data_IF_825807851628
#
_entry.id   IF_825807851628
#
_cell.length_a   1.000
_cell.length_b   1.000
_cell.length_c   1.000
_cell.angle_alpha   90.00
_cell.angle_beta   90.00
_cell.angle_gamma   90.00
#
_symmetry.space_group_name_H-M   'P 1'
#
loop_
_entity.id
_entity.type
_entity.pdbx_description
1 polymer ?
#
# COMPACT_ATOMS: atom_id res chain seq x y z
N UNK A 1 -8.52 16.19 -25.87
CA UNK A 1 -8.20 14.75 -26.54
C UNK A 1 -7.06 13.98 -25.59
N UNK A 2 -7.81 13.32 -24.53
CA UNK A 2 -7.32 12.22 -23.58
C UNK A 2 -6.58 10.96 -24.34
N UNK A 3 -5.07 10.85 -24.55
CA UNK A 3 -4.77 10.00 -25.06
C UNK A 3 -5.28 8.68 -24.47
N UNK A 4 -5.80 7.69 -24.96
CA UNK A 4 -6.57 6.37 -24.88
C UNK A 4 -5.40 5.55 -23.46
N UNK A 5 -5.61 5.52 -22.61
CA UNK A 5 -4.81 5.19 -21.48
C UNK A 5 -4.46 3.48 -22.19
N UNK A 6 -3.45 3.35 -22.71
CA UNK A 6 -2.80 2.17 -22.62
C UNK A 6 -3.41 1.28 -22.25
N UNK A 7 -3.85 -0.10 -22.15
CA UNK A 7 -3.85 -1.02 -21.29
C UNK A 7 -2.61 -1.54 -20.70
N UNK A 8 -2.75 -1.81 -18.83
CA UNK A 8 -1.05 -1.96 -18.58
C UNK A 8 -0.58 -3.20 -19.25
N UNK A 9 -1.32 -4.21 -20.02
CA UNK A 9 -1.06 -5.55 -20.46
C UNK A 9 -0.50 -5.40 -22.02
N UNK A 10 -0.78 -3.92 -22.52
CA UNK A 10 -0.57 -3.58 -24.09
C UNK A 10 0.94 -2.90 -23.70
N UNK A 11 0.92 -2.27 -22.58
CA UNK A 11 2.01 -1.88 -22.26
C UNK A 11 3.14 -2.55 -21.89
N UNK A 12 3.07 -3.04 -20.61
CA UNK A 12 4.25 -4.28 -20.59
C UNK A 12 4.91 -4.96 -21.96
N UNK A 13 3.46 -5.83 -22.75
CA UNK A 13 4.13 -6.54 -23.62
C UNK A 13 5.04 -5.59 -24.53
N UNK A 14 4.41 -4.09 -24.96
CA UNK A 14 5.38 -3.49 -26.00
C UNK A 14 7.06 -3.34 -25.49
N UNK A 15 6.71 -2.96 -24.27
CA UNK A 15 8.35 -2.76 -23.33
C UNK A 15 8.71 -4.38 -23.03
N UNK A 16 8.85 -5.26 -23.68
CA UNK A 16 9.25 -6.57 -23.16
C UNK A 16 9.33 -6.83 -24.59
N UNK A 17 8.65 -6.79 -24.99
CA UNK A 17 9.34 -7.18 -26.89
C UNK A 17 10.04 -6.08 -27.38
N UNK A 18 9.92 -5.00 -27.26
CA UNK A 18 11.08 -3.67 -27.44
C UNK A 18 12.65 -4.08 -27.39
N UNK A 19 12.15 -4.05 -25.70
CA UNK A 19 13.87 -4.65 -25.01
C UNK A 19 14.16 -5.69 -25.78
N UNK A 20 13.82 -6.98 -25.50
CA UNK A 20 14.24 -8.41 -26.14
C UNK A 20 14.22 -8.11 -28.12
N UNK A 21 13.69 -7.61 -28.27
CA UNK A 21 13.72 -6.88 -30.06
C UNK A 21 15.26 -6.24 -29.92
N UNK A 22 15.78 -5.41 -28.80
CA UNK A 22 16.96 -4.63 -28.99
C UNK A 22 18.18 -5.64 -28.87
N UNK A 23 17.91 -6.39 -27.70
CA UNK A 23 19.30 -7.70 -27.50
C UNK A 23 18.66 -8.26 -28.90
N UNK A 24 17.99 -9.15 -29.59
CA UNK A 24 18.10 -9.74 -30.47
C UNK A 24 18.89 -9.22 -31.81
N UNK A 25 18.33 -7.83 -31.92
CA UNK A 25 18.81 -7.12 -33.11
C UNK A 25 20.14 -6.68 -32.72
N UNK A 26 21.04 -6.31 -31.87
CA UNK A 26 22.01 -6.20 -31.18
C UNK A 26 23.16 -7.63 -31.26
N UNK A 27 22.66 -8.73 -30.91
CA UNK A 27 23.09 -9.94 -31.37
C UNK A 27 23.29 -10.24 -32.79
N UNK A 28 22.36 -10.17 -33.57
CA UNK A 28 22.08 -10.48 -34.64
C UNK A 28 23.41 -9.79 -35.79
N UNK A 29 23.70 -8.37 -34.98
CA UNK A 29 24.17 -7.42 -35.65
C UNK A 29 25.87 -7.86 -35.37
N UNK A 30 26.24 -7.87 -33.92
CA UNK A 30 27.31 -8.91 -33.68
C UNK A 30 27.86 -10.33 -34.41
N UNK A 31 26.83 -11.34 -34.32
CA UNK A 31 26.90 -12.24 -34.92
C UNK A 31 27.68 -12.05 -36.87
N UNK A 32 26.77 -11.17 -36.89
CA UNK A 32 27.33 -11.00 -38.47
C UNK A 32 28.30 -10.20 -39.01
N UNK A 33 29.02 -9.02 -37.81
CA UNK A 33 29.95 -8.26 -38.56
C UNK A 33 31.35 -9.25 -37.63
N UNK A 34 30.71 -9.96 -36.88
CA UNK A 34 32.52 -10.60 -36.23
C UNK A 34 32.72 -11.58 -36.83
N UNK A 35 31.67 -12.56 -37.48
CA UNK A 35 32.00 -13.67 -38.42
C UNK A 35 32.44 -13.48 -39.69
N UNK A 36 32.34 -12.10 -40.49
CA UNK A 36 32.50 -12.28 -41.59
C UNK A 36 34.28 -11.54 -41.06
N UNK A 37 34.65 -10.66 -40.56
CA UNK A 37 35.80 -10.70 -40.43
C UNK A 37 36.63 -11.88 -39.84
N UNK A 38 36.39 -12.35 -38.87
CA UNK A 38 37.23 -13.24 -38.84
C UNK A 38 37.11 -14.90 -39.76
N UNK A 39 36.31 -14.86 -40.25
CA UNK A 39 36.19 -15.86 -42.04
C UNK A 39 37.37 -15.52 -42.88
N UNK A 40 37.96 -13.93 -42.82
CA UNK A 40 38.03 -13.84 -44.27
C UNK A 40 39.61 -14.02 -43.59
N UNK A 41 40.02 -13.40 -42.40
CA UNK A 41 41.21 -13.62 -41.97
C UNK A 41 41.63 -15.19 -42.20
N UNK A 42 40.84 -16.47 -41.51
CA UNK A 42 40.92 -17.60 -41.68
C UNK A 42 40.94 -18.16 -43.21
N UNK A 43 40.24 -17.83 -43.63
CA UNK A 43 40.64 -18.12 -45.84
C UNK A 43 41.94 -17.57 -46.08
N UNK A 44 42.15 -16.42 -45.93
CA UNK A 44 43.39 -16.15 -46.35
C UNK A 44 44.88 -16.40 -45.71
N UNK A 45 44.57 -16.72 -44.67
CA UNK A 45 45.34 -17.34 -44.01
C UNK A 45 45.95 -18.78 -44.55
N UNK A 46 45.08 -19.32 -45.05
CA UNK A 46 45.36 -21.10 -45.52
C UNK A 46 45.74 -20.90 -47.12
N UNK A 47 45.09 -19.88 -48.06
CA UNK A 47 45.90 -19.57 -49.06
C UNK A 47 47.49 -19.81 -48.68
N UNK A 48 47.77 -19.02 -47.89
CA UNK A 48 49.26 -18.69 -47.67
C UNK A 48 49.94 -19.75 -47.25
N UNK A 49 49.33 -20.38 -46.55
CA UNK A 49 49.98 -21.61 -45.75
C UNK A 49 49.98 -22.62 -46.90
N UNK A 50 48.72 -22.66 -47.59
CA UNK A 50 48.92 -23.57 -48.68
C UNK A 50 50.39 -23.38 -49.84
N UNK A 51 50.49 -22.43 -50.12
CA UNK A 51 51.55 -21.68 -51.09
C UNK A 51 52.69 -22.07 -50.71
N UNK A 52 53.04 -21.93 -49.39
CA UNK A 52 54.35 -21.41 -48.88
C UNK A 52 54.46 -23.45 -48.38
N UNK A 53 53.62 -24.19 -48.37
CA UNK A 53 54.08 -25.70 -48.42
C UNK A 53 54.25 -26.30 -49.80
N UNK A 54 53.61 -25.80 -50.46
CA UNK A 54 54.12 -26.26 -51.63
C UNK A 54 55.29 -25.50 -52.14
N UNK A 55 55.64 -24.38 -51.85
CA UNK A 55 56.96 -23.62 -52.13
C UNK A 55 58.36 -24.35 -51.54
N UNK A 56 57.87 -24.72 -50.49
CA UNK A 56 58.92 -25.15 -49.31
C UNK A 56 59.11 -26.62 -50.23
N UNK A 57 58.10 -27.42 -50.47
CA UNK A 57 58.06 -28.83 -51.29
C UNK A 57 59.09 -29.36 -52.10
N UNK A 58 59.03 -27.86 -53.28
CA UNK A 58 59.43 -27.58 -54.20
C UNK A 58 60.54 -27.46 -54.48
N UNK A 59 61.37 -26.64 -52.68
CA UNK A 59 62.59 -25.96 -52.79
C UNK A 59 63.76 -27.26 -52.28
N UNK A 60 62.89 -28.22 -51.07
CA UNK A 60 63.44 -29.55 -50.50
C UNK A 60 63.62 -30.24 -51.80
N UNK A 61 63.23 -30.37 -52.44
CA UNK A 61 63.33 -31.33 -53.88
C UNK A 61 62.93 -32.99 -53.38
N UNK A 62 61.70 -32.82 -52.87
CA UNK A 62 61.28 -34.04 -52.99
C UNK A 62 60.54 -33.83 -54.56
N UNK A 63 60.34 -33.40 -55.07
CA UNK A 63 59.34 -33.58 -56.42
C UNK A 63 60.62 -32.74 -57.38
N UNK A 64 61.28 -33.24 -57.76
CA UNK A 64 61.98 -33.29 -59.11
C UNK A 64 61.51 -32.39 -60.32
N UNK A 65 61.87 -31.38 -60.24
CA UNK A 65 61.22 -30.40 -61.62
C UNK A 65 61.42 -30.72 -62.81
N UNK A 66 62.47 -31.87 -62.99
CA UNK A 66 63.20 -31.87 -64.09
C UNK A 66 62.51 -32.83 -64.96
N UNK A 67 61.65 -33.62 -64.83
CA UNK A 67 61.32 -34.42 -65.72
C UNK A 67 59.97 -34.46 -65.43
N UNK A 68 59.06 -33.27 -65.55
CA UNK A 68 57.65 -33.53 -66.40
C UNK A 68 56.87 -32.34 -67.05
N UNK A 69 57.64 -32.85 -68.53
CA UNK A 69 57.09 -32.15 -69.54
C UNK A 69 55.69 -33.33 -69.68
N UNK A 70 55.62 -34.38 -69.18
CA UNK A 70 54.34 -35.11 -68.98
C UNK A 70 53.27 -34.47 -68.41
N UNK A 71 52.52 -34.23 -68.14
CA UNK A 71 51.23 -34.50 -67.30
C UNK A 71 51.00 -35.59 -66.16
N UNK A 72 51.28 -35.39 -64.83
CA UNK A 72 51.17 -36.58 -64.06
C UNK A 72 50.05 -36.29 -63.50
N UNK A 73 49.27 -37.47 -64.21
CA UNK A 73 48.10 -37.79 -63.87
C UNK A 73 47.45 -38.32 -62.77
N UNK A 74 47.57 -37.44 -61.68
CA UNK A 74 47.29 -37.41 -60.44
C UNK A 74 46.09 -38.46 -59.92
N UNK A 75 45.97 -39.73 -60.45
CA UNK A 75 44.69 -40.45 -60.23
C UNK A 75 43.22 -39.92 -59.69
N UNK A 76 42.24 -40.45 -60.33
CA UNK A 76 40.94 -39.81 -59.70
C UNK A 76 40.01 -40.45 -58.45
N UNK A 77 40.91 -39.57 -57.51
CA UNK A 77 39.71 -39.13 -56.10
C UNK A 77 38.88 -38.57 -56.60
N UNK A 78 37.71 -38.97 -57.19
CA UNK A 78 36.56 -38.36 -56.73
C UNK A 78 35.55 -38.12 -55.27
N UNK A 79 35.96 -37.19 -54.75
CA UNK A 79 34.83 -36.41 -53.87
C UNK A 79 34.87 -34.79 -54.60
N UNK A 80 33.23 -34.85 -55.05
CA UNK A 80 32.75 -33.62 -55.88
C UNK A 80 32.79 -32.29 -54.72
N UNK A 81 32.32 -32.59 -53.91
CA UNK A 81 32.29 -31.56 -52.99
C UNK A 81 33.78 -30.75 -52.22
N UNK A 82 35.04 -31.22 -52.73
CA UNK A 82 36.27 -30.76 -52.29
C UNK A 82 37.11 -30.40 -53.20
N UNK A 83 37.17 -30.99 -54.64
CA UNK A 83 37.56 -30.42 -55.73
C UNK A 83 38.08 -28.99 -56.10
N UNK A 84 37.36 -28.46 -55.79
CA UNK A 84 37.47 -26.77 -55.93
C UNK A 84 37.55 -25.98 -55.07
N UNK A 85 37.87 -26.53 -53.70
CA UNK A 85 38.09 -25.29 -52.62
C UNK A 85 39.66 -24.50 -52.53
N UNK A 86 40.29 -25.38 -53.19
CA UNK A 86 41.85 -24.69 -53.31
C UNK A 86 42.38 -25.09 -54.67
N UNK A 87 42.64 -24.04 -55.60
CA UNK A 87 43.01 -24.13 -56.85
C UNK A 87 45.01 -23.68 -56.92
N UNK A 88 45.72 -25.07 -57.34
CA UNK A 88 47.06 -24.50 -57.05
C UNK A 88 47.48 -24.41 -58.80
N UNK A 89 48.31 -23.43 -59.08
CA UNK A 89 48.95 -23.56 -60.03
C UNK A 89 50.54 -22.97 -60.18
N UNK A 90 51.28 -23.57 -60.45
CA UNK A 90 52.82 -23.75 -60.76
C UNK A 90 53.26 -23.16 -62.14
N UNK A 91 54.04 -22.10 -61.90
CA UNK A 91 54.48 -21.15 -63.13
C UNK A 91 56.01 -21.59 -62.67
N UNK A 92 56.97 -21.03 -63.74
CA UNK A 92 58.14 -21.46 -64.55
C UNK A 92 58.66 -19.48 -64.45
N UNK A 93 59.43 -19.18 -63.84
CA UNK A 93 59.80 -17.22 -64.55
C UNK A 93 60.06 -17.17 -65.46
N UNK A 94 60.02 -18.40 -66.52
CA UNK A 94 60.36 -18.14 -67.92
C UNK A 94 58.81 -17.45 -68.29
N UNK A 95 57.91 -18.25 -67.79
CA UNK A 95 56.09 -17.86 -68.04
C UNK A 95 55.70 -19.40 -68.32
N UNK A 96 56.22 -20.43 -68.38
CA UNK A 96 55.82 -21.78 -68.26
C UNK A 96 54.92 -22.54 -67.71
N UNK A 97 53.83 -23.03 -68.00
CA UNK A 97 52.85 -23.56 -66.16
C UNK A 97 53.62 -25.09 -66.81
N UNK A 98 54.60 -25.24 -65.55
CA UNK A 98 55.53 -26.35 -64.75
C UNK A 98 54.28 -27.48 -64.26
N UNK A 99 52.84 -26.88 -63.50
CA UNK A 99 51.90 -27.82 -63.00
C UNK A 99 50.77 -26.89 -62.59
N UNK A 100 49.27 -27.71 -62.16
CA UNK A 100 48.45 -27.34 -61.96
C UNK A 100 47.45 -28.48 -61.51
N UNK A 101 46.83 -27.91 -60.43
CA UNK A 101 45.78 -28.73 -59.67
C UNK A 101 44.54 -29.11 -60.39
N UNK A 102 43.81 -30.31 -60.44
CA UNK A 102 42.66 -30.69 -61.23
C UNK A 102 41.46 -29.78 -61.63
N UNK A 103 41.76 -28.84 -59.91
CA UNK A 103 40.38 -27.85 -60.19
C UNK A 103 40.89 -26.30 -60.68
N UNK A 104 42.18 -26.12 -60.99
CA UNK A 104 42.80 -24.86 -61.55
C UNK A 104 42.40 -24.58 -63.17
N UNK A 105 42.15 -23.30 -63.11
CA UNK A 105 41.69 -22.55 -64.45
C UNK A 105 42.97 -22.82 -65.55
N UNK A 106 43.04 -23.10 -66.85
CA UNK A 106 44.07 -22.77 -67.67
C UNK A 106 44.84 -21.71 -67.46
N UNK A 107 43.88 -20.32 -67.67
CA UNK A 107 44.16 -18.57 -67.35
C UNK A 107 45.38 -18.33 -66.26
N UNK A 108 46.22 -17.91 -66.21
CA UNK A 108 47.04 -17.90 -64.81
C UNK A 108 46.13 -17.38 -63.84
N UNK A 109 46.18 -17.49 -62.45
CA UNK A 109 45.45 -17.00 -61.48
C UNK A 109 45.85 -15.67 -61.06
N UNK A 110 47.05 -15.36 -61.44
CA UNK A 110 47.85 -14.18 -61.16
C UNK A 110 48.62 -13.06 -61.69
N UNK A 111 48.63 -12.07 -61.82
CA UNK A 111 49.82 -11.75 -62.60
C UNK A 111 50.57 -10.64 -61.63
N UNK A 112 50.26 -10.24 -60.42
CA UNK A 112 51.48 -10.25 -59.12
C UNK A 112 52.11 -10.82 -58.61
N UNK A 113 53.84 -10.94 -58.80
CA UNK A 113 54.71 -11.69 -58.21
C UNK A 113 54.78 -12.26 -56.75
N UNK A 114 53.79 -11.22 -56.09
CA UNK A 114 53.65 -11.83 -54.82
C UNK A 114 52.38 -11.26 -53.96
N UNK A 115 51.94 -12.25 -53.03
CA UNK A 115 51.28 -11.73 -52.10
C UNK A 115 49.64 -11.62 -52.47
N UNK A 116 48.90 -11.48 -52.01
CA UNK A 116 46.85 -11.18 -52.24
C UNK A 116 47.01 -10.63 -53.30
N UNK A 117 45.99 -11.43 -54.42
CA UNK A 117 45.32 -10.41 -55.76
C UNK A 117 44.14 -11.26 -55.38
N UNK A 118 42.83 -9.74 -56.03
CA UNK A 118 41.23 -10.94 -56.33
C UNK A 118 41.42 -10.27 -58.23
N UNK A 119 41.31 -11.62 -58.56
CA UNK A 119 41.04 -11.81 -60.34
C UNK A 119 40.13 -12.21 -60.84
N UNK A 120 39.64 -11.97 -61.45
CA UNK A 120 38.65 -12.62 -62.76
C UNK A 120 38.94 -13.57 -63.72
N UNK A 121 38.74 -14.71 -63.76
CA UNK A 121 39.07 -15.92 -64.57
C UNK A 121 38.35 -16.67 -64.85
N UNK A 122 37.79 -16.62 -66.72
CA UNK A 122 36.47 -17.52 -66.56
C UNK A 122 35.44 -17.11 -66.43
N UNK A 123 34.88 -15.74 -65.73
CA UNK A 123 33.74 -15.08 -65.37
C UNK A 123 33.36 -15.39 -63.88
N UNK A 124 34.56 -16.06 -63.48
CA UNK A 124 34.45 -16.40 -62.05
C UNK A 124 35.77 -15.25 -61.07
N UNK A 125 35.21 -15.28 -59.83
CA UNK A 125 36.24 -13.81 -59.12
C UNK A 125 37.18 -15.12 -58.25
N UNK A 126 37.68 -14.79 -58.37
CA UNK A 126 39.19 -15.78 -57.67
C UNK A 126 39.96 -14.70 -56.63
N UNK A 127 39.85 -15.16 -55.29
CA UNK A 127 41.34 -14.83 -54.37
C UNK A 127 42.08 -16.04 -54.36
N UNK A 128 43.49 -15.04 -54.95
CA UNK A 128 44.90 -15.47 -54.93
C UNK A 128 46.03 -15.38 -54.10
N UNK A 129 46.62 -15.99 -53.48
CA UNK A 129 47.87 -15.57 -52.82
C UNK A 129 49.49 -16.30 -54.08
N UNK A 130 49.89 -15.25 -54.37
CA UNK A 130 50.93 -15.95 -55.06
C UNK A 130 52.78 -15.73 -54.44
N UNK A 131 53.43 -16.83 -54.11
CA UNK A 131 54.55 -16.77 -53.49
C UNK A 131 56.07 -16.91 -55.31
N UNK A 132 56.59 -16.29 -54.62
CA UNK A 132 57.64 -16.45 -56.08
C UNK A 132 58.85 -16.69 -55.62
N UNK A 133 59.20 -18.15 -55.88
CA UNK A 133 60.18 -18.37 -55.21
C UNK A 133 61.73 -18.52 -56.37
N UNK A 134 62.46 -17.66 -56.05
CA UNK A 134 63.81 -17.48 -57.08
C UNK A 134 64.76 -18.50 -57.16
N UNK A 135 64.85 -19.13 -56.02
CA UNK A 135 66.21 -19.98 -55.92
C UNK A 135 65.66 -21.48 -56.92
N UNK A 136 64.18 -21.70 -56.64
CA UNK A 136 63.56 -22.79 -57.60
C UNK A 136 63.21 -22.58 -58.73
N UNK A 137 63.19 -21.04 -58.84
CA UNK A 137 63.08 -20.71 -61.09
C UNK A 137 61.05 -20.51 -60.68
N UNK A 138 60.46 -20.83 -59.89
CA UNK A 138 59.21 -21.11 -59.69
C UNK A 138 58.63 -19.92 -59.16
N UNK A 139 56.81 -20.14 -59.62
CA UNK A 139 56.12 -18.96 -59.43
C UNK A 139 54.80 -20.09 -58.36
N UNK A 140 54.57 -20.10 -57.78
CA UNK A 140 53.45 -20.84 -56.88
C UNK A 140 52.19 -19.51 -56.73
N UNK A 141 50.93 -20.01 -57.38
CA UNK A 141 49.60 -19.58 -57.16
C UNK A 141 48.58 -20.29 -56.50
N UNK A 142 48.20 -20.30 -54.98
CA UNK A 142 47.26 -20.83 -55.50
C UNK A 142 46.55 -19.48 -54.73
N UNK A 143 44.84 -20.03 -55.28
CA UNK A 143 43.27 -19.63 -54.92
C UNK A 143 42.66 -19.89 -54.58
N UNK A 144 41.27 -19.23 -54.09
CA UNK A 144 40.05 -19.78 -53.35
C UNK A 144 39.05 -18.88 -55.11
N UNK A 145 37.60 -19.78 -54.79
CA UNK A 145 36.52 -19.14 -55.73
C UNK A 145 35.74 -18.33 -54.26
N UNK A 146 35.67 -16.95 -55.11
CA UNK A 146 34.77 -16.02 -54.28
C UNK A 146 33.31 -16.71 -54.07
N UNK A 147 32.74 -16.78 -55.19
CA UNK A 147 31.25 -17.28 -55.37
C UNK A 147 31.45 -18.39 -54.76
N UNK A 148 31.97 -19.49 -54.52
CA UNK A 148 31.76 -20.60 -53.40
C UNK A 148 31.77 -20.29 -52.50
N UNK A 149 32.91 -19.25 -51.91
CA UNK A 149 33.46 -18.95 -50.41
C UNK A 149 31.82 -18.26 -49.90
N UNK A 150 31.53 -16.78 -50.64
CA UNK A 150 30.41 -16.37 -50.67
C UNK A 150 29.08 -17.48 -50.35
N UNK A 151 29.03 -18.38 -51.26
CA UNK A 151 27.77 -19.42 -50.97
C UNK A 151 27.71 -20.37 -49.37
N UNK A 152 28.67 -21.05 -48.76
CA UNK A 152 29.35 -21.41 -47.48
C UNK A 152 28.70 -20.02 -46.47
N UNK A 153 29.13 -18.99 -46.67
CA UNK A 153 28.87 -18.15 -45.93
C UNK A 153 27.59 -17.58 -45.58
N UNK A 154 26.78 -17.51 -46.77
CA UNK A 154 25.47 -17.34 -46.85
C UNK A 154 24.85 -18.68 -46.19
N UNK A 155 25.10 -19.30 -46.28
CA UNK A 155 24.51 -20.55 -45.74
C UNK A 155 24.72 -20.45 -44.32
N UNK A 156 25.64 -20.55 -43.69
CA UNK A 156 25.97 -20.53 -42.30
C UNK A 156 25.33 -19.44 -41.86
N UNK A 157 25.16 -18.20 -42.62
CA UNK A 157 24.78 -17.00 -41.56
C UNK A 157 22.98 -17.17 -41.86
N UNK A 158 22.38 -17.78 -42.91
CA UNK A 158 21.09 -18.56 -43.26
C UNK A 158 20.57 -19.33 -41.37
N UNK A 159 21.72 -20.63 -41.69
CA UNK A 159 21.66 -21.11 -40.73
C UNK A 159 21.78 -20.97 -39.14
N UNK A 160 22.32 -19.45 -39.06
CA UNK A 160 22.20 -18.73 -37.63
C UNK A 160 21.03 -17.63 -37.74
N UNK A 161 20.71 -17.41 -38.89
CA UNK A 161 19.30 -16.00 -38.47
C UNK A 161 18.22 -16.84 -39.08
N UNK A 162 18.02 -17.61 -39.58
CA UNK A 162 16.89 -17.95 -39.30
C UNK A 162 15.87 -18.37 -38.29
N UNK A 163 16.73 -19.73 -36.90
CA UNK A 163 16.54 -19.13 -36.00
C UNK A 163 15.67 -18.85 -35.44
N UNK A 164 16.67 -17.56 -35.09
CA UNK A 164 17.01 -16.35 -34.50
C UNK A 164 15.71 -15.38 -35.27
N UNK A 165 15.05 -15.47 -36.80
CA UNK A 165 13.72 -14.88 -37.20
C UNK A 165 12.57 -15.21 -36.73
N UNK A 166 12.65 -16.80 -36.44
CA UNK A 166 11.43 -17.71 -36.19
C UNK A 166 10.90 -18.01 -34.36
N UNK A 167 11.99 -17.83 -33.77
CA UNK A 167 12.15 -17.45 -32.24
C UNK A 167 11.60 -16.58 -32.07
N UNK A 168 11.96 -15.66 -32.18
CA UNK A 168 11.88 -13.75 -31.55
C UNK A 168 9.76 -13.99 -31.95
N UNK A 169 9.00 -14.27 -33.43
CA UNK A 169 7.54 -14.30 -32.84
C UNK A 169 7.06 -15.56 -31.59
N UNK A 170 7.98 -16.48 -31.72
CA UNK A 170 7.32 -17.17 -31.09
C UNK A 170 7.21 -16.93 -29.30
N UNK A 171 8.59 -16.01 -28.98
CA UNK A 171 8.81 -15.87 -27.84
C UNK A 171 7.29 -14.48 -27.14
N UNK A 172 7.39 -13.69 -28.79
CA UNK A 172 6.32 -12.32 -28.65
C UNK A 172 4.85 -13.36 -27.70
N UNK A 173 4.78 -14.44 -29.02
CA UNK A 173 3.36 -15.20 -28.62
C UNK A 173 3.60 -15.38 -27.40
N UNK A 174 4.65 -16.40 -26.92
CA UNK A 174 4.45 -16.88 -25.57
C UNK A 174 4.26 -15.61 -24.27
N UNK A 175 4.93 -14.45 -24.69
CA UNK A 175 5.16 -13.51 -23.64
C UNK A 175 3.62 -12.95 -23.32
N UNK A 176 3.32 -12.52 -24.60
CA UNK A 176 1.25 -12.24 -25.07
C UNK A 176 0.69 -13.16 -23.84
N UNK A 177 0.73 -14.45 -24.10
CA UNK A 177 0.03 -14.95 -22.98
C UNK A 177 0.40 -15.13 -21.82
N UNK A 178 1.78 -15.31 -21.38
CA UNK A 178 2.06 -15.12 -20.01
C UNK A 178 1.96 -13.75 -19.13
N UNK A 179 1.51 -12.67 -20.12
CA UNK A 179 0.88 -11.15 -19.17
C UNK A 179 -0.15 -11.51 -19.35
N UNK A 180 -1.00 -11.83 -20.28
CA UNK A 180 -2.77 -12.16 -20.05
C UNK A 180 -3.03 -12.87 -19.13
N UNK A 181 -2.42 -14.48 -19.06
CA UNK A 181 -2.59 -15.28 -17.38
C UNK A 181 -2.02 -13.94 -16.39
N UNK A 182 -1.02 -13.86 -16.10
CA UNK A 182 -0.36 -12.81 -14.71
C UNK A 182 -1.36 -11.81 -14.83
N UNK A 183 -1.55 -11.39 -15.74
CA UNK A 183 -2.73 -10.12 -14.75
C UNK A 183 -4.35 -10.69 -15.15
N UNK A 184 -4.48 -11.74 -15.51
CA UNK A 184 -6.14 -12.06 -15.18
C UNK A 184 -6.79 -12.01 -14.03
N UNK A 185 -6.10 -12.26 -12.60
CA UNK A 185 -6.83 -12.01 -11.31
C UNK A 185 -7.13 -10.59 -10.52
N UNK A 186 -6.26 -9.85 -11.49
CA UNK A 186 -6.52 -8.00 -11.41
C UNK A 186 -8.05 -7.95 -12.09
N UNK A 187 -7.73 -8.02 -13.40
CA UNK A 187 -9.09 -7.83 -13.81
C UNK A 187 -9.83 -8.44 -13.81
N UNK A 188 -9.94 -9.92 -13.21
CA UNK A 188 -11.06 -10.23 -12.41
C UNK A 188 -11.96 -9.95 -11.20
N UNK A 189 -10.54 -9.00 -10.23
CA UNK A 189 -10.78 -8.37 -9.25
C UNK A 189 -11.61 -7.14 -9.62
N UNK A 190 -10.84 -6.63 -10.74
CA UNK A 190 -11.76 -5.28 -10.56
C UNK A 190 -12.88 -5.08 -11.42
N UNK A 191 -13.19 -6.29 -12.51
CA UNK A 191 -14.63 -6.79 -12.58
C UNK A 191 -15.62 -6.87 -11.58
N UNK A 192 -15.37 -7.51 -10.41
CA UNK A 192 -16.13 -7.86 -9.56
C UNK A 192 -16.25 -6.70 -8.31
N UNK A 193 -15.47 -5.82 -8.58
CA UNK A 193 -15.92 -4.32 -7.68
C UNK A 193 -16.52 -3.93 -8.69
N UNK A 194 -16.29 -3.38 -9.82
CA UNK A 194 -17.34 -2.66 -11.19
C UNK A 194 -19.04 -3.11 -10.70
N UNK A 195 -19.11 -4.37 -10.43
CA UNK A 195 -20.12 -5.19 -10.48
C UNK A 195 -20.88 -5.12 -9.14
N UNK A 196 -19.81 -4.70 -8.10
CA UNK A 196 -20.79 -5.15 -6.89
C UNK A 196 -22.11 -3.87 -6.40
N UNK A 197 -22.87 -4.02 -5.60
CA UNK A 197 -23.60 -2.61 -5.24
C UNK A 197 -23.10 -2.00 -3.91
N UNK A 198 -23.34 -0.90 -3.84
CA UNK A 198 -22.87 -0.06 -2.83
C UNK A 198 -22.93 -0.43 -1.26
N UNK A 199 -24.29 -1.42 -1.40
CA UNK A 199 -24.51 -1.84 -0.07
C UNK A 199 -24.02 -3.48 0.34
N UNK A 200 -22.84 -3.96 -0.82
CA UNK A 200 -22.93 -5.02 -0.81
C UNK A 200 -21.27 -5.34 -0.53
N UNK A 201 -21.04 -5.56 0.99
CA UNK A 201 -20.06 -5.47 1.97
C UNK A 201 -19.20 -6.86 2.25
N UNK A 202 -19.88 -7.96 1.52
CA UNK A 202 -19.24 -9.40 1.70
C UNK A 202 -17.95 -9.36 1.24
N UNK A 203 -16.85 -9.78 1.99
CA UNK A 203 -15.55 -10.03 1.96
C UNK A 203 -15.46 -10.87 0.69
N UNK A 204 -14.27 -10.11 0.04
CA UNK A 204 -13.79 -10.60 -1.29
C UNK A 204 -12.60 -11.54 -1.21
N UNK A 205 -13.00 -13.23 -1.67
CA UNK A 205 -12.13 -14.58 -1.59
C UNK A 205 -10.73 -13.94 -1.55
N UNK A 206 -9.71 -14.70 -0.57
CA UNK A 206 -8.60 -14.60 -0.72
C UNK A 206 -7.93 -15.74 -1.67
N UNK A 207 -8.63 -16.77 -2.06
CA UNK A 207 -8.15 -18.02 -2.65
C UNK A 207 -8.06 -17.69 -4.07
N UNK A 208 -8.37 -17.26 -4.85
CA UNK A 208 -8.48 -16.71 -5.92
C UNK A 208 -6.98 -15.57 -6.24
N UNK A 209 -6.42 -15.11 -5.45
CA UNK A 209 -5.49 -14.09 -5.13
C UNK A 209 -4.27 -15.07 -5.57
N UNK A 210 -3.34 -13.99 -6.06
CA UNK A 210 -2.04 -14.17 -5.98
C UNK A 210 -1.02 -13.05 -4.87
N UNK A 211 -0.06 -13.73 -4.47
CA UNK A 211 0.95 -13.39 -3.45
C UNK A 211 1.35 -11.88 -3.36
N UNK A 212 1.11 -10.60 -4.35
CA UNK A 212 0.93 -9.72 -4.57
C UNK A 212 -0.17 -8.67 -4.27
N UNK A 213 -1.20 -9.96 -4.75
CA UNK A 213 -2.77 -8.93 -4.63
C UNK A 213 -3.28 -9.52 -3.27
N UNK A 214 -2.49 -10.44 -2.50
CA UNK A 214 -3.45 -10.39 -1.46
C UNK A 214 -3.19 -9.59 -0.19
N UNK A 215 -2.25 -8.54 -0.14
CA UNK A 215 -2.18 -7.21 0.87
C UNK A 215 -3.64 -6.38 0.14
N UNK A 216 -3.65 -6.27 -0.56
CA UNK A 216 -4.67 -5.37 -1.59
C UNK A 216 -6.31 -5.99 -0.91
N UNK A 217 -6.54 -6.96 -1.03
CA UNK A 217 -8.01 -8.11 -1.07
C UNK A 217 -7.95 -8.13 0.48
N UNK A 218 -6.94 -7.87 1.81
CA UNK A 218 -6.78 -7.76 2.97
C UNK A 218 -7.52 -6.29 3.53
N UNK A 219 -6.66 -5.66 2.21
CA UNK A 219 -7.04 -3.98 3.18
C UNK A 219 -8.65 -3.58 2.69
N UNK A 220 -8.60 -4.11 1.62
CA UNK A 220 -10.10 -3.90 1.40
C UNK A 220 -11.25 -4.71 1.49
N UNK A 221 -11.12 -5.64 2.23
CA UNK A 221 -12.03 -6.63 2.96
C UNK A 221 -11.93 -6.17 4.37
N UNK A 222 -10.82 -5.08 4.88
CA UNK A 222 -11.03 -4.59 6.62
C UNK A 222 -11.91 -3.01 6.42
N UNK A 223 -11.63 -2.47 5.27
CA UNK A 223 -12.51 -1.80 4.82
C UNK A 223 -13.68 -1.44 4.70
N UNK A 224 -14.45 -2.84 3.89
CA UNK A 224 -15.64 -3.22 4.09
C UNK A 224 -15.90 -3.82 5.52
N UNK A 225 -15.49 -4.46 6.10
CA UNK A 225 -15.62 -4.64 8.18
C UNK A 225 -15.99 -3.42 8.76
N UNK A 226 -15.03 -2.10 8.35
CA UNK A 226 -15.57 -0.74 9.15
C UNK A 226 -16.96 -0.33 8.80
N UNK A 227 -16.62 -0.23 7.47
CA UNK A 227 -18.08 0.31 6.87
C UNK A 227 -19.09 -0.80 7.19
N UNK A 228 -18.88 -1.60 7.06
CA UNK A 228 -20.01 -2.52 7.74
C UNK A 228 -20.61 -2.51 9.25
N UNK A 229 -19.35 -2.28 10.43
CA UNK A 229 -20.09 -1.70 11.79
C UNK A 229 -20.12 -0.18 11.54
N UNK A 230 -19.78 0.52 10.89
CA UNK A 230 -20.58 1.99 10.75
C UNK A 230 -22.01 2.14 10.65
N UNK A 231 -22.56 0.91 9.27
CA UNK A 231 -23.64 0.92 8.96
C UNK A 231 -24.89 0.68 10.07
N UNK A 232 -23.93 -0.91 10.76
CA UNK A 232 -24.71 -1.42 11.58
C UNK A 232 -25.51 -0.49 12.37
N UNK A 233 -24.10 0.10 13.45
CA UNK A 233 -24.76 1.10 14.54
C UNK A 233 -25.25 2.10 14.15
N UNK A 234 -25.36 2.61 13.13
CA UNK A 234 -26.45 3.62 12.52
C UNK A 234 -27.89 3.18 12.20
N UNK A 235 -28.08 1.87 11.52
CA UNK A 235 -29.23 1.32 11.30
C UNK A 235 -30.16 0.91 12.74
N UNK A 236 -28.98 0.56 13.73
CA UNK A 236 -29.88 0.20 14.56
C UNK A 236 -29.98 1.29 15.58
N UNK A 237 -29.43 2.29 16.20
CA UNK A 237 -29.76 3.86 16.20
C UNK A 237 -31.06 4.39 15.52
N UNK A 238 -31.32 4.04 14.43
CA UNK A 238 -32.28 4.65 13.56
C UNK A 238 -33.38 4.20 14.20
N UNK A 239 -33.36 2.68 13.84
CA UNK A 239 -34.54 1.78 14.80
C UNK A 239 -35.22 2.39 16.22
N UNK A 240 -34.22 2.23 16.89
CA UNK A 240 -34.48 2.42 18.09
C UNK A 240 -35.69 4.07 18.23
N UNK A 241 -34.59 4.91 17.91
CA UNK A 241 -35.23 6.05 17.81
C UNK A 241 -36.26 6.21 17.49
N UNK A 242 -36.82 5.62 16.07
CA UNK A 242 -38.04 5.18 15.37
C UNK A 242 -38.82 4.96 16.45
N UNK A 243 -38.85 3.52 17.53
CA UNK A 243 -39.67 3.35 18.02
C UNK A 243 -39.48 4.16 19.62
N UNK A 244 -39.03 4.62 19.89
CA UNK A 244 -38.96 5.82 21.44
C UNK A 244 -39.86 7.43 20.81
N UNK A 245 -39.25 7.47 19.57
CA UNK A 245 -40.19 8.19 19.72
C UNK A 245 -41.69 8.22 18.80
N UNK A 246 -42.39 7.08 18.64
CA UNK A 246 -43.67 6.39 18.30
C UNK A 246 -44.47 6.09 19.38
N UNK A 247 -43.86 5.70 20.49
CA UNK A 247 -44.54 5.56 22.03
C UNK A 247 -45.00 6.45 22.35
N UNK A 248 -44.50 7.87 22.52
CA UNK A 248 -44.85 8.98 22.88
C UNK A 248 -45.93 10.19 22.23
N UNK A 249 -45.54 9.91 21.22
CA UNK A 249 -46.62 10.42 19.87
C UNK A 249 -48.09 9.47 20.02
N UNK A 250 -47.89 8.24 20.48
CA UNK A 250 -48.96 7.46 20.29
C UNK A 250 -50.09 8.30 21.62
N UNK A 251 -49.06 8.28 22.98
CA UNK A 251 -49.77 8.78 24.05
C UNK A 251 -50.13 10.26 24.03
N UNK A 252 -49.62 11.05 23.82
CA UNK A 252 -49.65 12.22 23.08
C UNK A 252 -51.49 12.49 21.94
N UNK A 253 -51.61 11.57 20.82
CA UNK A 253 -52.67 11.32 20.89
C UNK A 253 -54.10 10.98 21.45
N UNK A 254 -53.56 9.89 22.57
CA UNK A 254 -54.61 9.59 23.17
C UNK A 254 -55.13 10.47 24.19
N UNK A 255 -54.47 11.33 24.67
CA UNK A 255 -54.64 11.97 25.42
C UNK A 255 -55.20 13.54 24.44
N UNK A 256 -55.07 13.77 23.55
CA UNK A 256 -55.53 14.75 22.30
C UNK A 256 -57.16 14.08 22.59
N UNK A 257 -57.05 13.04 21.77
CA UNK A 257 -58.40 12.56 22.21
C UNK A 257 -59.36 12.26 22.69
N UNK A 258 -59.01 12.04 24.19
CA UNK A 258 -59.80 11.80 25.62
C UNK A 258 -60.13 13.75 26.00
N UNK A 259 -58.69 14.75 25.57
CA UNK A 259 -59.67 16.38 25.51
C UNK A 259 -60.66 16.46 24.33
N UNK A 260 -60.63 16.04 23.55
CA UNK A 260 -61.69 16.25 22.64
C UNK A 260 -62.59 15.43 22.70
N UNK A 261 -63.14 14.67 23.46
CA UNK A 261 -64.26 14.20 24.18
C UNK A 261 -64.39 13.85 25.61
N UNK A 262 -63.75 15.33 26.08
CA UNK A 262 -63.51 15.34 27.56
C UNK A 262 -65.49 15.53 27.75
N UNK A 263 -65.91 14.77 28.70
CA UNK A 263 -67.43 15.07 29.36
C UNK A 263 -67.35 16.88 30.17
N UNK A 264 -66.27 17.29 31.08
CA UNK A 264 -66.32 18.08 31.70
C UNK A 264 -65.29 18.84 31.65
N UNK A 265 -64.88 20.14 32.16
CA UNK A 265 -63.57 21.11 31.81
C UNK A 265 -62.73 20.91 32.89
N UNK A 266 -62.81 20.03 34.12
CA UNK A 266 -61.76 19.32 34.57
C UNK A 266 -61.29 18.47 33.70
N UNK A 267 -61.70 17.49 33.08
CA UNK A 267 -60.86 16.32 32.14
C UNK A 267 -60.52 16.84 31.22
N UNK A 268 -60.93 17.67 30.63
CA UNK A 268 -60.05 18.34 29.28
C UNK A 268 -58.85 19.27 29.74
N UNK A 269 -59.02 20.04 30.94
CA UNK A 269 -57.67 20.84 31.60
C UNK A 269 -56.80 19.77 32.07
N UNK A 270 -57.04 18.51 32.36
CA UNK A 270 -56.18 17.40 32.98
C UNK A 270 -55.51 16.96 31.09
N UNK A 271 -56.11 16.45 30.25
CA UNK A 271 -55.50 15.71 29.41
C UNK A 271 -54.99 16.96 28.37
N UNK A 272 -54.83 18.30 28.56
CA UNK A 272 -54.55 19.10 28.18
C UNK A 272 -52.78 19.57 28.74
N UNK A 273 -52.96 19.36 29.88
CA UNK A 273 -51.89 19.62 30.91
C UNK A 273 -50.87 18.46 30.77
N UNK A 274 -51.59 16.89 30.39
CA UNK A 274 -50.48 15.96 30.06
C UNK A 274 -49.74 15.94 28.51
N UNK A 275 -51.08 16.27 27.66
CA UNK A 275 -50.24 16.71 26.49
C UNK A 275 -49.32 17.81 26.39
N UNK A 276 -49.04 18.91 26.57
CA UNK A 276 -47.82 19.68 26.94
C UNK A 276 -46.90 19.01 27.85
N UNK A 277 -46.98 18.30 28.94
CA UNK A 277 -46.17 17.80 29.54
C UNK A 277 -45.53 16.56 28.76
N UNK A 278 -46.06 15.85 28.07
CA UNK A 278 -45.42 15.21 26.93
C UNK A 278 -44.94 15.60 25.80
N UNK A 279 -44.96 16.53 25.24
CA UNK A 279 -44.90 17.63 24.44
C UNK A 279 -43.35 17.81 24.62
N UNK A 280 -42.86 18.33 25.79
CA UNK A 280 -41.83 18.93 26.63
C UNK A 280 -40.87 17.56 26.79
N UNK A 281 -41.70 16.33 26.87
CA UNK A 281 -40.93 15.26 26.96
C UNK A 281 -39.97 14.65 25.80
N UNK A 282 -40.91 14.77 24.85
CA UNK A 282 -40.39 14.45 23.48
C UNK A 282 -39.61 15.44 22.70
N UNK A 283 -39.44 16.53 23.29
CA UNK A 283 -38.55 17.71 22.72
C UNK A 283 -37.31 17.58 23.67
N UNK A 284 -37.30 16.97 24.88
CA UNK A 284 -36.02 16.40 25.78
C UNK A 284 -35.26 15.14 24.83
N UNK A 285 -36.52 14.27 24.54
CA UNK A 285 -35.75 13.09 23.78
C UNK A 285 -35.16 13.05 22.43
N UNK A 286 -35.45 14.38 21.60
CA UNK A 286 -35.10 14.76 20.36
C UNK A 286 -34.04 15.61 20.11
N UNK A 287 -33.78 16.42 21.37
CA UNK A 287 -32.46 17.02 21.77
C UNK A 287 -31.12 15.98 22.16
N UNK A 288 -31.82 14.86 22.84
CA UNK A 288 -31.19 13.98 23.44
C UNK A 288 -30.31 12.89 22.50
N UNK A 289 -31.25 12.41 21.46
CA UNK A 289 -30.87 12.02 19.94
C UNK A 289 -30.19 12.37 19.28
N UNK A 290 -30.08 14.42 18.52
CA UNK A 290 -29.74 14.91 18.34
C UNK A 290 -28.28 15.27 18.67
N UNK A 291 -27.95 15.03 20.14
CA UNK A 291 -26.60 15.73 21.02
C UNK A 291 -26.31 13.85 20.79
N UNK A 292 -26.65 13.24 21.14
CA UNK A 292 -25.57 11.75 20.43
C UNK A 292 -25.24 11.44 19.29
N UNK A 293 -25.88 12.14 18.41
CA UNK A 293 -25.70 11.95 16.88
C UNK A 293 -24.86 12.86 16.74
N UNK A 294 -24.38 13.64 16.98
CA UNK A 294 -23.57 14.96 16.92
C UNK A 294 -22.12 14.50 17.72
N UNK A 295 -22.25 13.70 19.32
CA UNK A 295 -21.69 13.15 19.44
C UNK A 295 -21.02 11.61 19.01
N UNK A 296 -21.72 11.01 18.06
CA UNK A 296 -21.07 9.81 16.84
C UNK A 296 -20.21 10.70 16.29
N UNK A 297 -20.85 11.55 15.38
CA UNK A 297 -19.83 12.18 14.27
C UNK A 297 -18.77 12.50 14.32
N UNK A 298 -18.24 13.33 15.09
CA UNK A 298 -17.61 14.38 15.79
C UNK A 298 -15.86 14.01 15.74
N UNK A 299 -14.40 14.48 15.22
CA UNK A 299 -13.53 13.65 15.13
C UNK A 299 -13.02 13.39 16.59
N UNK A 300 -11.70 12.42 16.72
CA UNK A 300 -11.66 12.65 18.38
C UNK A 300 -11.19 14.16 18.83
N UNK A 301 -11.31 14.90 19.95
CA UNK A 301 -10.89 15.88 20.07
C UNK A 301 -9.59 16.14 20.73
N UNK A 302 -8.92 16.86 19.46
CA UNK A 302 -7.77 17.48 20.02
C UNK A 302 -8.09 18.62 21.03
N UNK A 303 -8.07 18.87 22.38
CA UNK A 303 -8.89 19.43 22.86
C UNK A 303 -7.70 20.87 22.98
N UNK A 304 -8.41 21.52 23.33
CA UNK A 304 -8.30 23.36 23.97
C UNK A 304 -8.21 22.71 25.01
N UNK A 305 -7.21 24.18 25.94
CA UNK A 305 -6.90 24.02 27.33
C UNK A 305 -8.59 24.64 28.05
N UNK A 306 -9.29 23.64 28.45
CA UNK A 306 -10.64 24.50 29.19
C UNK A 306 -10.43 24.13 30.58
N UNK A 307 -10.71 25.49 31.07
CA UNK A 307 -11.57 25.50 32.83
C UNK A 307 -12.17 24.56 33.05
N UNK A 308 -12.42 23.98 34.09
CA UNK A 308 -13.53 22.91 34.24
C UNK A 308 -14.67 23.84 34.80
N UNK A 309 -14.61 24.71 35.78
CA UNK A 309 -15.56 25.41 36.91
C UNK A 309 -16.67 26.35 35.77
N UNK A 310 -16.37 27.12 34.84
CA UNK A 310 -17.25 27.70 34.10
C UNK A 310 -18.40 26.77 32.98
N UNK A 311 -17.51 25.48 32.13
CA UNK A 311 -18.39 24.60 31.82
C UNK A 311 -19.42 23.92 32.29
N UNK A 312 -18.67 23.48 33.61
CA UNK A 312 -20.02 22.78 34.46
C UNK A 312 -20.86 23.73 34.91
N UNK A 313 -20.62 24.57 35.45
CA UNK A 313 -21.69 25.71 36.66
C UNK A 313 -22.69 25.93 34.67
N UNK A 314 -22.22 26.09 33.69
CA UNK A 314 -23.25 26.74 32.50
C UNK A 314 -23.97 25.03 32.64
N UNK A 315 -23.35 24.03 32.29
CA UNK A 315 -23.81 22.94 31.80
C UNK A 315 -24.98 22.14 33.10
N UNK A 316 -24.96 22.46 33.99
CA UNK A 316 -25.32 22.40 35.29
C UNK A 316 -26.94 23.25 35.33
N UNK A 317 -27.11 24.06 34.88
CA UNK A 317 -27.60 25.52 35.01
C UNK A 317 -29.03 24.78 35.04
N UNK A 318 -29.52 24.66 34.44
CA UNK A 318 -31.17 23.96 33.92
C UNK A 318 -31.40 23.08 34.58
N UNK A 319 -30.36 22.19 35.59
CA UNK A 319 -30.75 21.10 36.19
C UNK A 319 -30.61 21.32 37.80
N UNK A 320 -30.17 22.77 38.02
CA UNK A 320 -30.01 23.33 39.30
C UNK A 320 -31.37 24.38 39.34
N UNK A 321 -31.65 24.97 38.65
CA UNK A 321 -33.07 25.76 38.63
C UNK A 321 -33.94 24.46 38.50
N UNK A 322 -34.02 23.33 37.87
CA UNK A 322 -35.08 22.30 38.17
C UNK A 322 -35.32 22.02 39.88
N UNK A 323 -34.21 21.66 40.27
CA UNK A 323 -33.98 21.17 41.83
C UNK A 323 -34.65 21.80 42.52
N UNK A 324 -34.31 23.38 42.67
CA UNK A 324 -34.38 24.25 43.61
C UNK A 324 -36.26 24.46 43.10
N UNK A 325 -36.55 24.33 42.29
CA UNK A 325 -38.12 24.46 41.98
C UNK A 325 -38.97 23.57 42.87
N UNK A 326 -38.08 22.22 43.11
CA UNK A 326 -37.99 21.46 43.92
C UNK A 326 -38.23 21.18 45.64
N UNK A 327 -37.36 22.28 45.83
CA UNK A 327 -37.07 22.40 47.39
C UNK A 327 -35.03 21.32 47.50
N UNK A 328 -34.88 20.81 46.24
CA UNK A 328 -33.74 20.55 46.02
C UNK A 328 -32.92 21.54 46.12
N UNK A 329 -31.35 21.08 45.50
CA UNK A 329 -30.53 21.75 45.40
C UNK A 329 -29.44 21.13 44.72
N UNK A 330 -28.68 21.47 44.22
CA UNK A 330 -27.22 21.41 42.86
C UNK A 330 -26.16 21.98 43.33
N UNK A 331 -25.03 21.43 44.08
CA UNK A 331 -23.46 21.53 44.58
C UNK A 331 -22.49 21.32 43.78
N UNK A 332 -22.12 22.24 43.36
CA UNK A 332 -20.72 22.15 42.51
C UNK A 332 -19.51 22.53 43.55
N UNK A 333 -18.44 21.84 43.41
CA UNK A 333 -17.51 21.65 44.27
C UNK A 333 -16.34 23.18 43.55
N UNK A 334 -16.11 24.00 44.60
CA UNK A 334 -14.68 25.54 44.64
C UNK A 334 -13.83 24.57 43.53
N UNK A 335 -13.28 23.23 44.26
CA UNK A 335 -12.35 22.98 44.07
C UNK A 335 -12.06 22.53 42.02
N UNK A 336 -13.31 22.63 41.35
CA UNK A 336 -13.15 22.45 39.98
C UNK A 336 -12.73 23.92 39.35
N UNK A 337 -12.55 24.84 40.33
CA UNK A 337 -12.04 25.92 39.60
C UNK A 337 -10.47 25.85 39.08
N UNK A 338 -9.60 25.37 39.94
CA UNK A 338 -8.42 24.90 39.60
C UNK A 338 -8.22 23.69 38.75
N UNK A 339 -9.00 23.29 38.07
CA UNK A 339 -8.65 21.71 36.88
C UNK A 339 -8.98 22.69 35.32
N UNK A 340 -7.56 22.66 35.17
CA UNK A 340 -7.90 22.62 33.43
C UNK A 340 -7.87 21.24 32.42
N UNK A 341 -8.19 20.99 31.57
CA UNK A 341 -8.70 19.85 30.93
C UNK A 341 -8.00 19.53 29.46
N UNK A 342 -7.18 19.25 29.06
CA UNK A 342 -6.96 19.11 27.62
C UNK A 342 -8.17 18.83 26.44
N UNK A 343 -9.59 18.61 26.68
CA UNK A 343 -10.79 18.07 25.56
C UNK A 343 -11.51 19.07 25.60
N UNK A 344 -12.45 18.41 24.10
CA UNK A 344 -12.92 19.43 23.66
C UNK A 344 -14.35 19.84 24.66
N UNK A 345 -14.88 21.46 24.55
CA UNK A 345 -16.02 22.30 25.65
C UNK A 345 -17.42 21.53 25.31
N UNK A 346 -17.79 20.94 23.88
CA UNK A 346 -18.47 20.28 24.19
C UNK A 346 -19.10 19.27 24.19
N UNK A 347 -18.43 18.36 24.16
CA UNK A 347 -18.67 16.63 24.60
C UNK A 347 -18.72 17.20 26.17
N UNK A 348 -17.67 17.81 26.88
CA UNK A 348 -17.38 17.95 27.97
C UNK A 348 -19.20 18.40 28.78
N UNK A 349 -19.22 19.40 28.07
CA UNK A 349 -20.49 20.28 28.62
C UNK A 349 -21.90 19.45 28.31
N UNK A 350 -21.80 18.46 27.30
CA UNK A 350 -22.88 17.37 27.27
C UNK A 350 -22.29 15.96 27.96
N UNK A 351 -21.85 15.68 28.49
CA UNK A 351 -21.68 15.07 29.69
C UNK A 351 -22.27 14.89 30.96
N UNK A 352 -22.01 16.67 31.00
CA UNK A 352 -22.20 16.96 32.33
C UNK A 352 -23.33 17.21 32.49
N UNK A 353 -24.31 18.12 31.68
CA UNK A 353 -25.27 18.22 31.17
C UNK A 353 -26.21 17.22 31.71
N UNK A 354 -26.18 15.81 31.03
CA UNK A 354 -26.78 14.81 31.20
C UNK A 354 -26.67 13.72 32.28
N UNK A 355 -25.35 14.25 32.74
CA UNK A 355 -25.35 13.71 34.75
C UNK A 355 -26.59 14.38 35.34
N UNK A 356 -26.19 15.65 35.50
CA UNK A 356 -27.08 16.48 35.91
C UNK A 356 -28.44 16.55 35.87
N UNK A 357 -29.10 16.07 35.04
CA UNK A 357 -30.31 16.28 34.47
C UNK A 357 -30.36 14.71 34.70
N UNK A 358 -29.70 13.45 35.05
CA UNK A 358 -29.96 12.50 35.84
C UNK A 358 -30.37 12.11 37.02
N UNK A 359 -29.04 13.51 37.57
CA UNK A 359 -29.30 13.26 38.99
C UNK A 359 -30.28 14.20 39.32
N UNK A 360 -30.82 15.56 39.01
CA UNK A 360 -32.00 15.75 38.93
C UNK A 360 -33.33 15.32 38.62
N UNK A 361 -33.51 14.11 38.39
CA UNK A 361 -34.17 13.27 37.84
C UNK A 361 -34.88 12.35 39.10
N UNK A 362 -33.44 11.32 39.88
CA UNK A 362 -33.57 10.77 40.53
C UNK A 362 -33.41 10.61 41.89
N UNK A 363 -32.50 12.17 42.16
CA UNK A 363 -32.14 12.45 43.39
C UNK A 363 -33.71 12.33 44.43
N UNK A 364 -33.41 11.61 45.41
CA UNK A 364 -34.72 11.52 46.38
C UNK A 364 -34.78 12.26 47.47
N UNK A 365 -33.57 12.52 48.44
CA UNK A 365 -32.99 13.82 48.93
C UNK A 365 -32.71 15.04 48.94
N UNK A 366 -32.94 15.25 47.43
CA UNK A 366 -33.07 16.31 46.36
C UNK A 366 -31.79 17.13 46.07
N UNK A 367 -30.83 15.92 46.69
CA UNK A 367 -29.30 16.89 46.44
C UNK A 367 -28.11 15.91 45.47
N UNK A 368 -27.87 17.22 44.23
CA UNK A 368 -26.63 16.69 43.10
C UNK A 368 -25.65 16.96 43.90
N UNK A 369 -24.28 16.50 43.67
CA UNK A 369 -23.14 17.02 43.76
C UNK A 369 -21.91 16.73 42.77
N UNK A 370 -21.65 17.91 42.15
CA UNK A 370 -20.68 17.86 41.23
C UNK A 370 -19.17 17.84 41.69
N UNK A 371 -18.21 17.49 41.51
CA UNK A 371 -16.98 17.40 42.53
C UNK A 371 -15.64 16.76 41.00
N UNK A 372 -14.61 17.04 41.48
CA UNK A 372 -13.19 17.03 41.33
C UNK A 372 -12.60 15.77 42.15
N UNK A 373 -11.79 14.61 41.67
CA UNK A 373 -11.32 13.80 42.90
C UNK A 373 -10.60 12.94 42.06
N UNK A 374 -9.13 12.67 42.14
CA UNK A 374 -8.92 11.12 41.67
C UNK A 374 -8.74 11.11 40.38
N UNK A 375 -7.91 12.53 39.72
CA UNK A 375 -8.54 12.47 38.06
C UNK A 375 -9.75 12.24 37.19
N UNK A 376 -10.31 12.32 37.88
CA UNK A 376 -11.79 12.43 37.86
C UNK A 376 -13.15 12.98 37.96
N UNK A 377 -13.91 13.76 37.48
CA UNK A 377 -14.94 14.62 37.30
C UNK A 377 -16.36 13.38 38.12
N UNK A 378 -16.65 13.74 39.19
CA UNK A 378 -17.70 12.88 39.86
C UNK A 378 -18.90 13.63 39.60
N UNK A 379 -19.92 12.92 39.32
CA UNK A 379 -21.47 13.48 39.97
C UNK A 379 -22.02 12.29 40.70
N UNK A 380 -22.64 12.70 41.82
CA UNK A 380 -23.48 11.88 42.67
C UNK A 380 -24.79 12.31 43.16
N UNK A 381 -25.38 11.47 43.68
CA UNK A 381 -26.97 11.90 43.61
C UNK A 381 -27.14 11.21 45.19
N UNK A 382 -28.37 11.72 45.87
CA UNK A 382 -28.80 11.18 46.91
C UNK A 382 -30.23 10.04 46.81
N UNK A 383 -30.31 9.34 45.50
CA UNK A 383 -31.58 8.74 44.82
C UNK A 383 -31.49 7.28 45.11
N UNK A 384 -32.31 6.60 44.91
CA UNK A 384 -32.37 4.84 45.43
C UNK A 384 -31.44 4.15 44.60
N UNK A 385 -30.42 4.53 44.32
CA UNK A 385 -28.82 4.04 43.18
C UNK A 385 -30.01 2.97 42.03
N UNK A 386 -28.67 2.10 42.06
CA UNK A 386 -29.25 0.79 40.89
C UNK A 386 -28.65 -0.20 41.63
N UNK A 387 -28.98 -1.42 40.95
CA UNK A 387 -28.62 -2.98 41.61
C UNK A 387 -27.20 -3.39 41.02
N UNK A 388 -26.07 -3.46 41.94
CA UNK A 388 -24.64 -4.25 41.21
C UNK A 388 -24.66 -4.15 39.75
N UNK A 389 -25.50 -5.21 39.75
CA UNK A 389 -25.80 -6.07 38.01
C UNK A 389 -25.95 -5.35 36.83
N UNK A 390 -26.92 -4.40 37.67
CA UNK A 390 -26.81 -3.46 36.34
C UNK A 390 -26.01 -2.12 35.90
N UNK A 391 -24.82 -1.45 36.74
CA UNK A 391 -24.12 -0.37 36.44
C UNK A 391 -23.35 -1.18 35.28
N UNK A 392 -22.61 -2.32 34.65
CA UNK A 392 -22.22 -2.86 33.51
C UNK A 392 -22.85 -2.71 32.18
N UNK A 393 -24.17 -2.14 32.79
CA UNK A 393 -24.96 -2.49 31.40
C UNK A 393 -26.09 -1.69 31.34
N UNK A 394 -25.97 -0.49 32.48
CA UNK A 394 -26.45 0.81 32.26
C UNK A 394 -25.50 2.04 31.26
N UNK A 395 -24.51 2.19 30.83
CA UNK A 395 -23.93 2.73 29.65
C UNK A 395 -24.65 2.46 28.58
N UNK A 396 -25.13 1.24 28.60
CA UNK A 396 -25.45 0.57 27.32
C UNK A 396 -26.82 1.56 26.41
N UNK A 397 -26.96 1.31 25.28
CA UNK A 397 -27.86 2.15 24.47
C UNK A 397 -29.38 1.95 24.96
N UNK A 398 -29.74 2.86 25.32
CA UNK A 398 -31.33 2.86 25.78
C UNK A 398 -31.72 1.75 27.01
N UNK A 399 -30.72 1.57 27.62
CA UNK A 399 -30.46 0.75 29.13
C UNK A 399 -31.13 1.53 29.58
N UNK A 400 -32.86 0.51 30.18
CA UNK A 400 -33.28 1.18 31.52
C UNK A 400 -33.31 -0.10 32.91
N UNK A 401 -32.93 0.24 33.98
CA UNK A 401 -32.45 -0.53 35.02
C UNK A 401 -34.23 -0.76 35.55
N UNK A 402 -34.46 -2.04 36.18
CA UNK A 402 -35.09 -2.97 36.61
C UNK A 402 -36.44 -1.71 37.66
N UNK A 403 -36.25 -0.25 37.91
CA UNK A 403 -36.64 0.43 38.01
C UNK A 403 -37.99 1.38 37.00
N UNK A 404 -38.63 0.59 36.84
CA UNK A 404 -39.43 0.90 35.83
C UNK A 404 -39.91 2.35 36.35
N UNK A 405 -40.17 3.09 36.97
CA UNK A 405 -41.34 4.26 37.56
C UNK A 405 -40.34 6.06 36.95
N UNK A 406 -39.23 5.44 36.33
CA UNK A 406 -38.62 7.00 36.14
C UNK A 406 -38.62 7.30 34.55
N UNK A 407 -39.26 8.60 34.60
CA UNK A 407 -39.53 9.71 33.53
C UNK A 407 -37.67 9.47 32.37
N UNK A 408 -37.34 8.40 31.62
CA UNK A 408 -36.05 8.47 30.75
C UNK A 408 -35.61 7.86 29.84
N UNK A 409 -35.26 8.09 28.45
CA UNK A 409 -35.20 7.56 27.18
C UNK A 409 -34.22 6.56 27.46
N UNK A 410 -33.46 6.09 28.43
CA UNK A 410 -32.55 5.25 28.61
C UNK A 410 -31.32 6.01 27.77
N UNK A 411 -30.96 6.86 26.88
CA UNK A 411 -29.82 7.84 26.57
C UNK A 411 -28.88 8.76 27.32
N UNK A 412 -29.00 8.98 28.15
CA UNK A 412 -28.38 10.00 28.89
C UNK A 412 -27.07 9.25 29.25
N UNK A 413 -26.99 8.03 30.16
CA UNK A 413 -25.36 7.68 30.07
C UNK A 413 -24.70 6.74 28.97
N UNK A 414 -25.65 6.87 27.82
CA UNK A 414 -24.86 6.05 26.73
C UNK A 414 -24.42 7.26 26.24
N UNK A 415 -24.92 8.86 26.38
CA UNK A 415 -24.59 9.85 25.66
C UNK A 415 -23.30 9.97 26.63
N UNK A 416 -22.96 9.96 27.85
CA UNK A 416 -21.78 10.50 28.76
C UNK A 416 -20.69 9.26 28.53
N UNK A 417 -21.55 7.75 27.87
CA UNK A 417 -20.30 6.89 27.71
C UNK A 417 -19.48 7.47 26.28
N UNK A 418 -20.53 7.84 24.81
CA UNK A 418 -19.55 8.53 24.16
C UNK A 418 -18.99 9.38 23.81
N UNK A 419 -19.84 10.35 24.61
CA UNK A 419 -18.54 11.86 25.41
C UNK A 419 -17.37 11.75 25.67
N UNK A 420 -17.25 10.56 26.84
CA UNK A 420 -15.99 10.14 27.56
C UNK A 420 -15.28 9.32 26.52
N UNK A 421 -15.72 8.45 25.77
CA UNK A 421 -14.55 7.64 25.06
C UNK A 421 -13.61 9.06 24.04
N UNK A 422 -14.61 9.89 23.34
CA UNK A 422 -14.05 11.06 22.80
C UNK A 422 -13.11 11.74 23.24
N UNK A 423 -12.94 12.04 24.44
CA UNK A 423 -12.35 12.83 25.66
C UNK A 423 -11.17 11.83 26.12
N UNK A 424 -11.19 10.90 25.41
CA UNK A 424 -10.27 9.39 25.93
C UNK A 424 -10.64 9.39 27.27
N UNK A 425 -11.53 9.68 27.91
CA UNK A 425 -11.91 9.45 29.77
C UNK A 425 -12.76 8.13 29.47
N UNK A 426 -12.92 7.11 30.74
CA UNK A 426 -13.29 6.22 31.64
C UNK A 426 -14.73 6.98 31.71
N UNK A 427 -15.99 6.40 31.79
CA UNK A 427 -17.41 6.23 32.43
C UNK A 427 -16.71 5.40 33.99
N UNK A 428 -16.61 5.61 35.07
CA UNK A 428 -16.94 4.34 35.83
C UNK A 428 -18.43 4.70 36.61
N UNK A 429 -19.32 3.54 36.70
CA UNK A 429 -20.92 3.60 37.43
C UNK A 429 -20.94 2.75 38.54
N UNK A 430 -21.30 3.56 39.72
CA UNK A 430 -21.57 2.75 41.09
C UNK A 430 -22.41 3.42 42.02
N UNK A 431 -22.26 2.89 43.42
CA UNK A 431 -23.10 3.49 44.02
C UNK A 431 -22.75 4.70 45.44
N UNK A 432 -22.77 5.17 45.69
CA UNK A 432 -22.54 6.45 46.31
C UNK A 432 -22.30 5.78 48.34
N UNK A 433 -21.82 6.28 48.59
CA UNK A 433 -21.35 6.35 49.77
C UNK A 433 -21.73 6.78 50.80
N UNK A 434 -22.91 6.12 51.21
CA UNK A 434 -24.15 7.03 51.95
C UNK A 434 -25.60 6.48 51.47
N UNK A 435 -25.57 6.00 50.25
CA UNK A 435 -26.64 5.86 49.75
C UNK A 435 -27.14 6.80 48.51
N UNK A 436 -27.66 6.07 47.51
CA UNK A 436 -27.31 7.06 45.95
C UNK A 436 -26.32 6.37 44.76
N UNK A 437 -26.25 7.13 43.88
CA UNK A 437 -26.09 6.85 42.36
C UNK A 437 -24.59 8.05 42.52
N UNK A 438 -23.46 7.10 41.84
CA UNK A 438 -22.30 7.81 41.77
C UNK A 438 -21.66 7.53 39.94
N UNK A 439 -21.70 8.78 38.93
CA UNK A 439 -21.03 8.72 38.18
C UNK A 439 -19.51 9.17 37.77
N UNK A 440 -18.53 8.43 37.68
CA UNK A 440 -16.74 9.20 37.57
C UNK A 440 -16.61 9.01 36.41
N UNK A 441 -16.33 10.51 35.79
CA UNK A 441 -15.33 10.60 33.97
C UNK A 441 -14.17 10.19 34.52
N UNK A 442 -13.51 9.89 34.00
CA UNK A 442 -11.79 9.66 34.67
C UNK A 442 -11.40 9.78 33.48
N UNK A 443 -10.52 10.83 33.45
CA UNK A 443 -9.37 11.34 32.15
C UNK A 443 -8.04 10.75 32.56
N UNK A 444 -7.37 10.93 31.38
CA UNK A 444 -5.85 9.93 31.20
C UNK A 444 -4.84 11.34 32.17
N UNK A 445 -3.87 11.18 32.90
CA UNK A 445 -2.68 12.34 33.03
C UNK A 445 -2.35 12.64 32.38
N UNK A 446 -2.31 12.96 30.63
CA UNK A 446 -1.86 13.54 29.40
C UNK A 446 -2.74 14.99 29.56
N UNK A 447 -4.23 14.27 30.05
CA UNK A 447 -5.52 15.45 29.39
C UNK A 447 -5.77 16.27 30.67
N UNK A 448 -4.65 15.78 31.68
CA UNK A 448 -4.74 16.67 33.12
C UNK A 448 -3.79 17.53 33.24
N UNK A 449 -4.43 18.89 32.78
CA UNK A 449 -3.45 20.71 33.04
C UNK A 449 -4.02 20.95 34.28
N UNK A 450 -3.30 20.58 35.84
CA UNK A 450 -3.42 21.41 36.53
C UNK A 450 -2.98 22.71 36.43
N UNK A 451 -3.85 23.56 37.44
CA UNK A 451 -2.87 25.25 37.39
C UNK A 451 -1.87 24.82 38.67
N UNK A 452 -0.76 25.41 38.34
CA UNK A 452 0.08 25.17 39.72
C UNK A 452 -0.42 26.14 40.13
N UNK A 453 -0.53 25.66 41.76
CA UNK A 453 -0.72 26.67 42.82
C UNK A 453 0.75 27.34 42.97
N UNK A 454 0.91 28.48 42.56
CA UNK A 454 2.18 29.01 42.75
C UNK A 454 1.82 29.29 44.21
N UNK A 455 2.61 29.07 45.50
CA UNK A 455 1.69 29.76 46.82
C UNK A 455 3.27 29.21 47.45
N UNK A 456 4.06 30.12 47.67
CA UNK A 456 5.16 30.23 48.52
C UNK A 456 6.09 29.95 48.78
N UNK A 457 7.36 29.80 48.17
CA UNK A 457 8.83 29.81 48.76
C UNK A 457 9.44 31.77 48.66
N UNK A 458 8.83 31.49 49.72
CA UNK A 458 9.48 33.02 49.91
C UNK A 458 9.65 33.99 51.92
N UNK A 459 9.85 32.99 52.33
CA UNK A 459 10.69 33.12 53.40
C UNK A 459 11.98 32.36 53.86
N UNK A 460 13.08 32.95 53.82
CA UNK A 460 14.22 32.65 53.72
C UNK A 460 14.65 33.22 55.53
N UNK A 461 13.88 32.69 56.37
CA UNK A 461 14.57 33.07 57.82
C UNK A 461 15.97 32.51 57.89
N UNK A 462 16.70 33.55 57.93
CA UNK A 462 18.44 32.99 58.40
C UNK A 462 18.18 32.88 59.95
N UNK A 463 18.39 32.36 60.44
CA UNK A 463 19.67 32.38 61.95
C UNK A 463 20.85 31.03 61.99
N UNK A 464 21.71 31.45 62.73
CA UNK A 464 22.68 31.10 63.05
C UNK A 464 22.77 30.26 64.13
N UNK A 465 22.98 29.16 64.14
CA UNK A 465 23.39 28.60 65.36
C UNK A 465 24.77 28.78 66.23
N UNK A 466 24.49 28.61 67.57
CA UNK A 466 25.79 29.13 68.93
C UNK A 466 26.87 28.25 68.95
N UNK A 467 28.02 28.85 68.81
CA UNK A 467 29.12 28.11 69.88
C UNK A 467 29.67 28.72 70.92
N UNK A 468 29.65 28.02 72.08
CA UNK A 468 31.09 28.34 72.59
C UNK A 468 30.66 29.17 73.97
N UNK A 469 30.41 28.66 75.18
CA UNK A 469 31.01 29.32 76.46
C UNK A 469 31.12 28.01 77.46
N UNK A 470 32.45 27.68 77.76
CA UNK A 470 32.90 26.88 78.70
C UNK A 470 32.17 27.37 80.23
N UNK A 471 32.47 26.42 81.59
CA UNK A 471 33.27 26.96 82.35
C UNK A 471 33.21 25.47 83.35
N UNK A 472 33.70 25.28 84.13
CA UNK A 472 34.06 23.91 84.95
C UNK A 472 33.97 24.72 86.40
N UNK A 473 33.57 24.54 87.53
CA UNK A 473 34.10 24.28 88.62
C UNK A 473 32.82 24.31 89.55
N UNK A 474 32.87 22.74 90.36
CA UNK A 474 32.09 22.90 92.10
C UNK A 474 33.54 22.89 92.73
N UNK A 475 33.15 23.67 93.76
CA UNK A 475 33.59 23.52 95.24
C UNK A 475 32.37 23.10 96.70
N UNK A 476 32.92 22.45 97.34
CA UNK A 476 31.68 22.42 98.34
C UNK A 476 31.67 22.42 99.95
N UNK A 477 30.44 23.04 100.07
CA UNK A 477 30.41 22.51 101.17
C UNK A 477 28.79 22.63 101.67
#
# INVERSE_FOLDING_TARGET
MSAPRSSLRLRLFAMLIVATGLVWAFGAAWITLSTNAKLERVLDARLREAANMVSSLIESHEIGLTAAAGTLDAGEWTHEGYQRQLSCQIWSLSGDLVGKSAGAPDARLSNHAAGYAVRVVDGERWRVYAVRNERAGVEVLVGDNLTFRNDIVREMLLALTVPMLVTLPLLAAILWFAVGRGLAPLSRLAARLERRRAEDLQPLPEDDATQEIRPVVRALNGLFHRVAELLGREREFLAVAAHELKTPLSGLRTQAEIAARAPDEATRTAALGRIITGVDRNARLVRQLLAFGEAEAAAPATGDRLRLLPVVSAASAEAAARLEATGGRLVVDDGLADVVLAVGEAPLALAVRNLAENGATYATGGTVWIGWGDGALVVEDDGGGMAPEEFQRASGRFYRGSNRKGIGSGLGLSIVEACAARMEARLDLGARAGGGFRAALRFPAARIVRASVEKSAGVRATHPGPTGEADSGTPAV
#
